data_IF_576736659373
#
_entry.id   IF_576736659373
#
_cell.length_a   1.000
_cell.length_b   1.000
_cell.length_c   1.000
_cell.angle_alpha   90.00
_cell.angle_beta   90.00
_cell.angle_gamma   90.00
#
_symmetry.space_group_name_H-M   'P 1'
#
loop_
_entity.id
_entity.type
_entity.pdbx_description
1 polymer ?
#
# COMPACT_ATOMS: atom_id res chain seq x y z
N UNK A 1 2.62 -18.88 -31.20
CA UNK A 1 3.38 -17.74 -30.73
C UNK A 1 3.16 -16.21 -31.66
N UNK A 2 2.99 -15.81 -32.32
CA UNK A 2 2.48 -14.69 -32.43
C UNK A 2 1.48 -14.38 -32.13
N UNK A 3 0.45 -14.64 -31.68
CA UNK A 3 -0.86 -14.37 -31.14
C UNK A 3 -0.23 -13.85 -29.44
N UNK A 4 0.99 -14.08 -28.84
CA UNK A 4 1.26 -13.71 -27.39
C UNK A 4 2.11 -12.60 -27.58
N UNK A 5 3.00 -12.29 -28.97
CA UNK A 5 3.70 -11.00 -29.00
C UNK A 5 2.56 -10.15 -29.35
N UNK A 6 1.79 -10.31 -29.45
CA UNK A 6 0.64 -9.27 -30.26
C UNK A 6 -0.21 -8.65 -29.20
N UNK A 7 -0.19 -9.64 -27.85
CA UNK A 7 -0.94 -9.41 -27.03
C UNK A 7 -0.47 -8.36 -26.14
N UNK A 8 0.61 -8.57 -25.85
CA UNK A 8 2.06 -7.96 -24.95
C UNK A 8 1.93 -6.64 -26.11
N UNK A 9 2.27 -5.99 -26.89
CA UNK A 9 2.16 -4.58 -27.53
C UNK A 9 1.10 -4.28 -27.16
N UNK A 10 -0.41 -5.03 -27.44
CA UNK A 10 -1.03 -4.11 -26.79
C UNK A 10 -1.51 -3.74 -25.77
N UNK A 11 -0.56 -4.56 -24.48
CA UNK A 11 -1.04 -4.40 -23.50
C UNK A 11 0.08 -2.69 -22.74
N UNK A 12 1.45 -2.92 -23.78
CA UNK A 12 2.51 -2.02 -23.29
C UNK A 12 1.84 -0.67 -23.91
N UNK A 13 1.20 -0.49 -25.00
CA UNK A 13 0.30 0.60 -25.59
C UNK A 13 -1.24 0.93 -25.02
N UNK A 14 -1.58 0.48 -24.22
CA UNK A 14 -2.46 0.86 -23.17
C UNK A 14 -1.91 1.36 -21.98
N UNK A 15 -1.03 0.68 -21.32
CA UNK A 15 -0.14 1.30 -19.96
C UNK A 15 0.45 2.63 -20.21
N UNK A 16 0.80 2.71 -21.80
CA UNK A 16 1.43 4.09 -22.89
C UNK A 16 0.74 5.16 -22.51
N UNK A 17 -0.89 4.79 -22.76
CA UNK A 17 -1.92 5.79 -22.87
C UNK A 17 -2.58 6.15 -22.26
N UNK A 18 -2.79 5.76 -20.52
CA UNK A 18 -3.46 6.21 -19.73
C UNK A 18 -2.58 7.27 -18.97
N UNK A 19 -2.48 8.52 -18.95
CA UNK A 19 -2.30 9.46 -18.02
C UNK A 19 -1.03 10.20 -18.72
N UNK A 20 -0.34 10.31 -19.81
CA UNK A 20 0.38 11.12 -20.01
C UNK A 20 0.36 12.48 -21.19
N UNK A 21 -1.18 11.99 -21.80
CA UNK A 21 -1.07 12.93 -23.10
C UNK A 21 -2.24 14.13 -22.31
N UNK A 22 -2.72 14.46 -21.36
CA UNK A 22 -3.77 14.97 -21.07
C UNK A 22 -3.39 16.34 -20.28
N UNK A 23 -2.12 16.39 -20.56
CA UNK A 23 -1.18 17.60 -20.12
C UNK A 23 -0.94 18.51 -21.50
N UNK A 24 -1.82 19.49 -21.41
CA UNK A 24 -1.67 20.31 -22.87
C UNK A 24 -0.56 21.58 -22.10
N UNK A 25 0.90 20.89 -22.65
CA UNK A 25 1.78 21.96 -22.34
C UNK A 25 1.58 23.41 -23.12
N UNK A 26 1.71 24.27 -22.33
CA UNK A 26 1.83 25.55 -23.25
C UNK A 26 3.12 25.64 -23.84
N UNK A 27 3.01 26.22 -25.15
CA UNK A 27 4.62 26.32 -25.86
C UNK A 27 5.59 26.84 -25.34
N UNK A 28 5.20 27.70 -24.24
CA UNK A 28 6.48 28.48 -23.49
C UNK A 28 6.77 27.52 -21.78
N UNK A 29 6.31 26.59 -21.44
CA UNK A 29 6.68 25.67 -20.96
C UNK A 29 7.27 24.50 -21.06
N UNK A 30 7.39 24.28 -22.75
CA UNK A 30 8.02 23.57 -23.52
C UNK A 30 9.29 23.87 -23.83
N UNK A 31 9.44 25.34 -24.41
CA UNK A 31 10.37 25.85 -24.43
C UNK A 31 11.79 26.60 -23.25
N UNK A 32 10.54 26.46 -22.36
CA UNK A 32 11.84 26.74 -21.08
C UNK A 32 12.34 25.29 -20.49
N UNK A 33 11.57 24.27 -20.77
CA UNK A 33 12.22 22.81 -20.39
C UNK A 33 13.49 22.32 -21.66
N UNK A 34 13.94 23.04 -23.17
CA UNK A 34 14.65 23.39 -24.06
C UNK A 34 15.73 23.94 -23.30
N UNK A 35 15.34 25.26 -23.22
CA UNK A 35 16.19 26.40 -22.66
C UNK A 35 16.99 25.36 -21.14
N UNK A 36 16.41 24.94 -20.41
CA UNK A 36 17.02 24.06 -18.91
C UNK A 36 17.33 22.83 -18.93
N UNK A 37 17.16 22.06 -20.01
CA UNK A 37 18.04 21.23 -21.10
C UNK A 37 19.84 21.41 -21.07
N UNK A 38 19.29 22.65 -21.86
CA UNK A 38 21.05 23.46 -22.15
C UNK A 38 21.34 24.36 -20.82
N UNK A 39 21.01 23.88 -19.56
CA UNK A 39 21.40 24.86 -18.77
C UNK A 39 21.66 23.64 -17.18
N UNK A 40 21.87 21.88 -17.62
CA UNK A 40 21.84 21.56 -17.24
C UNK A 40 20.87 20.77 -15.69
N UNK A 41 19.49 21.89 -16.15
CA UNK A 41 18.49 21.51 -14.87
C UNK A 41 17.86 20.21 -15.44
N UNK A 42 17.69 18.75 -14.29
CA UNK A 42 17.28 18.11 -14.23
C UNK A 42 15.49 17.40 -14.43
N UNK A 43 15.10 16.29 -14.89
CA UNK A 43 14.06 16.07 -14.88
C UNK A 43 13.23 16.10 -13.92
N UNK A 44 14.13 15.38 -12.53
CA UNK A 44 13.56 15.26 -11.16
C UNK A 44 13.01 16.55 -10.74
N UNK A 45 14.26 17.77 -10.66
CA UNK A 45 14.72 19.05 -10.47
C UNK A 45 12.68 19.34 -10.83
N UNK A 46 13.26 20.07 -12.43
CA UNK A 46 12.00 20.64 -12.75
C UNK A 46 10.37 19.83 -12.34
N UNK A 47 10.58 18.24 -12.44
CA UNK A 47 9.53 17.76 -12.20
C UNK A 47 8.94 18.29 -10.69
N UNK A 48 9.99 18.47 -9.75
CA UNK A 48 9.53 19.07 -8.70
C UNK A 48 9.49 20.67 -8.73
N UNK A 49 9.75 21.41 -9.06
CA UNK A 49 9.99 22.96 -8.96
C UNK A 49 7.91 23.11 -10.17
N UNK A 50 7.76 22.08 -10.91
CA UNK A 50 6.30 22.51 -11.25
C UNK A 50 4.89 21.62 -10.12
N UNK A 51 5.46 21.35 -9.19
CA UNK A 51 4.61 20.58 -8.04
C UNK A 51 3.27 21.50 -7.37
N UNK A 52 3.98 23.09 -7.51
CA UNK A 52 3.36 23.68 -6.48
C UNK A 52 2.05 24.62 -7.76
N UNK A 53 2.80 24.27 -9.20
CA UNK A 53 1.69 24.49 -10.43
C UNK A 53 0.42 23.39 -10.84
N UNK A 54 1.12 22.28 -10.31
CA UNK A 54 0.13 21.00 -10.58
C UNK A 54 -0.51 20.68 -9.61
N UNK A 55 -0.70 21.50 -8.35
CA UNK A 55 -1.36 21.28 -7.33
C UNK A 55 -2.51 22.51 -7.25
N UNK A 56 -2.11 23.37 -7.66
CA UNK A 56 -2.65 24.65 -7.72
C UNK A 56 -3.91 24.33 -8.79
N UNK A 57 -3.39 23.35 -9.97
CA UNK A 57 -4.38 23.05 -11.19
C UNK A 57 -5.56 22.10 -10.57
N UNK A 58 -5.22 21.48 -9.72
CA UNK A 58 -5.92 20.15 -9.46
C UNK A 58 -7.19 20.40 -8.41
N UNK A 59 -8.18 19.67 -8.65
CA UNK A 59 -9.22 19.48 -8.01
C UNK A 59 -8.77 18.80 -6.42
N UNK A 60 -9.82 18.54 -5.49
CA UNK A 60 -9.64 18.06 -4.13
C UNK A 60 -9.07 16.98 -4.50
N UNK A 61 -9.65 15.87 -4.94
CA UNK A 61 -8.72 14.26 -4.65
C UNK A 61 -7.14 14.51 -5.75
N UNK A 62 -6.61 15.53 -6.77
CA UNK A 62 -6.46 15.56 -7.18
C UNK A 62 -4.83 16.29 -6.54
N UNK A 63 -5.50 16.99 -5.37
CA UNK A 63 -4.29 17.79 -4.43
C UNK A 63 -3.84 16.93 -3.62
N UNK A 64 -4.42 15.82 -3.20
CA UNK A 64 -4.37 14.58 -1.91
C UNK A 64 -3.38 13.71 -2.87
N UNK A 65 -3.51 13.30 -4.32
CA UNK A 65 -2.54 12.45 -5.03
C UNK A 65 -1.44 13.45 -5.25
N UNK A 66 -1.19 14.20 -5.70
CA UNK A 66 -0.12 15.38 -5.97
C UNK A 66 0.43 15.87 -4.47
N UNK A 67 -0.17 16.00 -3.34
CA UNK A 67 0.77 15.76 -2.02
C UNK A 67 1.33 14.42 -1.25
N UNK A 68 0.60 13.38 -1.60
CA UNK A 68 0.54 11.89 -1.23
C UNK A 68 2.17 11.61 -1.90
N UNK A 69 2.55 12.20 -3.34
CA UNK A 69 3.02 11.60 -4.39
C UNK A 69 4.16 12.54 -4.07
N UNK A 70 4.34 14.07 -3.40
CA UNK A 70 5.50 14.65 -3.06
C UNK A 70 5.72 13.90 -1.77
N UNK A 71 5.17 13.24 -0.84
CA UNK A 71 5.61 12.74 0.18
C UNK A 71 6.14 11.76 0.10
N UNK A 72 6.01 10.59 -0.90
CA UNK A 72 6.21 9.43 -0.91
C UNK A 72 7.73 9.88 -1.47
N UNK A 73 7.68 10.84 -2.55
CA UNK A 73 8.92 10.98 -3.52
C UNK A 73 10.23 11.64 -2.02
N UNK A 74 9.55 12.27 -1.31
CA UNK A 74 10.85 12.98 0.26
C UNK A 74 11.08 12.02 0.82
N UNK A 75 9.97 10.94 1.04
CA UNK A 75 10.21 9.81 2.14
C UNK A 75 11.62 8.78 1.49
N UNK A 76 11.60 8.77 0.09
CA UNK A 76 12.53 8.03 -0.66
C UNK A 76 13.57 8.38 -1.03
N UNK A 77 13.68 9.72 -1.08
CA UNK A 77 14.86 10.65 -0.98
C UNK A 77 15.81 10.23 0.10
N UNK A 78 15.59 10.28 1.05
CA UNK A 78 16.10 10.05 2.48
C UNK A 78 16.72 8.41 2.92
N UNK A 79 15.98 7.61 2.11
CA UNK A 79 16.51 6.60 2.10
C UNK A 79 17.19 5.74 1.34
N UNK A 80 17.04 6.57 -0.36
CA UNK A 80 18.41 6.43 -1.22
C UNK A 80 19.62 7.14 -0.40
N UNK A 81 19.62 8.47 -0.18
CA UNK A 81 20.85 8.98 0.56
C UNK A 81 21.21 8.11 1.77
N UNK A 82 20.24 7.88 2.65
CA UNK A 82 20.98 6.85 3.64
C UNK A 82 21.54 5.29 3.33
N UNK A 83 20.91 4.94 1.94
CA UNK A 83 21.76 3.85 1.48
C UNK A 83 23.39 3.95 0.37
N UNK A 84 22.87 5.31 0.33
CA UNK A 84 24.27 5.82 -0.31
C UNK A 84 25.56 5.59 0.76
N UNK A 85 24.86 6.51 1.30
CA UNK A 85 25.99 6.39 3.15
C UNK A 85 26.43 4.97 3.40
N UNK A 86 25.53 4.23 3.24
CA UNK A 86 26.03 2.81 4.02
C UNK A 86 26.15 2.06 3.22
N UNK A 87 26.11 2.08 1.31
CA UNK A 87 26.12 0.91 0.63
C UNK A 87 27.34 0.37 0.65
N UNK A 88 28.75 0.25 1.46
CA UNK A 88 29.66 -0.59 1.22
C UNK A 88 29.49 -1.90 3.09
N UNK A 89 27.94 -1.30 4.05
CA UNK A 89 27.32 -2.18 4.84
C UNK A 89 25.93 -2.72 4.31
N UNK A 90 25.58 -3.45 3.51
CA UNK A 90 24.29 -3.70 3.11
C UNK A 90 23.83 -4.52 4.59
N UNK A 91 24.19 -5.58 5.42
CA UNK A 91 24.04 -5.47 6.79
C UNK A 91 23.83 -4.47 7.41
N UNK A 92 24.09 -3.64 7.78
CA UNK A 92 23.94 -2.24 8.25
C UNK A 92 22.67 -1.46 8.45
N UNK A 93 22.50 -1.49 7.02
CA UNK A 93 21.78 -0.69 6.01
C UNK A 93 20.24 -1.20 6.54
N UNK A 94 20.30 -2.83 6.19
CA UNK A 94 19.22 -3.58 6.81
C UNK A 94 18.57 -3.57 8.13
N UNK A 95 19.32 -3.37 8.85
CA UNK A 95 19.57 -3.48 10.35
C UNK A 95 19.00 -2.32 10.64
N UNK A 96 19.04 -1.21 10.30
CA UNK A 96 18.75 0.20 10.44
C UNK A 96 17.25 0.25 10.23
N UNK A 97 17.14 -0.34 8.84
CA UNK A 97 15.80 -0.02 8.09
C UNK A 97 14.80 -0.49 8.57
N UNK A 98 15.22 -1.98 9.43
CA UNK A 98 13.95 -3.04 10.05
C UNK A 98 13.90 -2.39 11.69
N UNK A 99 15.25 -1.55 12.25
CA UNK A 99 15.09 -1.13 13.41
C UNK A 99 14.19 0.03 13.30
N UNK A 100 14.04 0.61 12.59
CA UNK A 100 12.86 1.99 12.14
C UNK A 100 11.48 2.01 11.62
N UNK A 101 11.54 1.10 11.12
CA UNK A 101 10.30 0.60 9.97
C UNK A 101 9.40 -0.81 10.48
N UNK A 102 10.34 -1.91 10.65
CA UNK A 102 9.96 -3.18 10.89
C UNK A 102 8.89 -3.70 12.07
N UNK A 103 9.09 -2.52 12.86
CA UNK A 103 8.19 -2.68 14.26
C UNK A 103 6.68 -2.24 13.40
N UNK A 104 6.81 -1.09 12.74
CA UNK A 104 5.33 -0.47 12.37
C UNK A 104 4.70 -1.61 10.92
N UNK A 105 5.51 -2.23 10.34
CA UNK A 105 5.56 -3.22 9.48
C UNK A 105 4.84 -4.74 10.31
N UNK A 106 5.24 -4.50 11.32
CA UNK A 106 4.94 -6.10 12.33
C UNK A 106 3.25 -6.06 12.81
N UNK A 107 3.45 -4.21 13.35
CA UNK A 107 2.06 -4.57 13.90
C UNK A 107 1.13 -4.01 13.00
N UNK A 108 1.40 -3.28 11.22
CA UNK A 108 0.61 -3.53 10.60
C UNK A 108 0.16 -4.97 10.05
N UNK A 109 0.80 -5.62 10.17
CA UNK A 109 0.66 -6.99 9.96
C UNK A 109 0.01 -7.84 10.55
N UNK A 110 0.07 -7.43 11.99
CA UNK A 110 -0.62 -8.02 13.51
C UNK A 110 -2.28 -8.00 13.08
N UNK A 111 -1.85 -6.76 13.19
CA UNK A 111 -3.54 -5.63 12.71
C UNK A 111 -4.24 -6.46 11.88
N UNK A 112 -4.11 -6.62 10.45
CA UNK A 112 -4.86 -7.85 9.73
C UNK A 112 -5.15 -8.82 9.62
N UNK A 113 -4.49 -9.14 10.63
CA UNK A 113 -4.26 -11.06 11.75
C UNK A 113 -5.32 -11.42 12.24
N UNK A 114 -5.90 -9.97 13.06
CA UNK A 114 -6.61 -10.08 14.28
C UNK A 114 -7.78 -10.46 13.73
N UNK A 115 -8.49 -9.90 12.46
CA UNK A 115 -9.84 -10.45 11.85
C UNK A 115 -9.98 -12.04 11.41
N UNK A 116 -8.79 -12.63 10.96
CA UNK A 116 -7.88 -13.87 10.92
C UNK A 116 -8.53 -14.74 11.41
N UNK A 117 -8.02 -14.54 12.86
CA UNK A 117 -7.92 -15.17 14.29
C UNK A 117 -9.23 -15.23 14.61
N UNK A 118 -9.85 -14.09 14.85
CA UNK A 118 -11.26 -13.86 15.21
C UNK A 118 -12.33 -15.07 14.22
N UNK A 119 -11.79 -15.00 12.88
CA UNK A 119 -12.89 -15.99 12.32
C UNK A 119 -12.05 -17.50 12.38
N UNK A 120 -11.04 -17.77 12.78
CA UNK A 120 -10.55 -19.10 12.82
C UNK A 120 -11.12 -19.54 14.46
N UNK A 121 -10.72 -18.86 15.16
CA UNK A 121 -11.25 -19.36 16.57
C UNK A 121 -12.42 -19.78 16.77
N UNK A 122 -13.65 -18.86 16.10
CA UNK A 122 -14.79 -18.92 16.40
C UNK A 122 -15.84 -19.47 15.92
N UNK A 123 -15.29 -19.79 14.29
CA UNK A 123 -15.75 -20.19 13.57
C UNK A 123 -15.99 -22.04 13.07
N UNK A 124 -17.45 -22.16 13.42
CA UNK A 124 -17.22 -24.25 13.57
C UNK A 124 -18.76 -24.79 13.79
N UNK A 125 -19.61 -23.71 14.16
CA UNK A 125 -20.78 -23.82 15.07
C UNK A 125 -20.34 -25.27 16.14
N UNK A 126 -21.07 -26.10 16.85
CA UNK A 126 -21.12 -26.10 18.23
C UNK A 126 -20.32 -28.06 18.44
N UNK A 127 -19.37 -28.26 17.51
CA UNK A 127 -18.23 -29.25 17.80
C UNK A 127 -17.23 -28.72 16.95
N UNK A 128 -16.91 -27.96 15.88
CA UNK A 128 -15.85 -27.57 14.89
C UNK A 128 -15.28 -26.58 15.14
N UNK A 129 -15.99 -25.76 16.29
CA UNK A 129 -14.94 -24.43 16.72
C UNK A 129 -13.78 -24.63 17.52
N UNK A 130 -12.95 -23.74 17.42
CA UNK A 130 -11.84 -24.17 18.38
C UNK A 130 -12.12 -23.77 19.28
N UNK A 131 -13.13 -22.38 19.66
CA UNK A 131 -13.58 -22.04 20.85
C UNK A 131 -14.99 -22.19 20.71
N UNK A 132 -15.90 -22.96 21.37
CA UNK A 132 -17.06 -23.28 21.12
C UNK A 132 -17.90 -22.49 22.23
N UNK A 133 -18.86 -22.03 21.75
CA UNK A 133 -19.85 -20.93 22.44
C UNK A 133 -21.07 -21.92 22.71
N UNK A 134 -21.46 -21.60 24.20
CA UNK A 134 -22.59 -22.27 24.73
C UNK A 134 -23.76 -21.58 25.70
N UNK A 135 -25.22 -21.48 25.13
CA UNK A 135 -25.85 -20.28 25.36
C UNK A 135 -26.80 -21.26 26.58
N UNK A 136 -26.64 -22.78 26.54
CA UNK A 136 -27.26 -23.29 28.11
C UNK A 136 -26.89 -22.53 29.52
N UNK A 137 -28.36 -21.88 29.97
CA UNK A 137 -28.08 -21.42 30.92
C UNK A 137 -27.54 -22.67 32.38
N UNK A 138 -27.92 -23.61 32.11
CA UNK A 138 -27.36 -24.53 33.32
C UNK A 138 -25.54 -24.73 33.08
N UNK A 139 -25.18 -23.98 32.11
CA UNK A 139 -23.51 -23.82 32.11
C UNK A 139 -23.19 -22.86 32.77
N UNK A 140 -24.04 -21.61 33.11
CA UNK A 140 -23.78 -20.74 34.12
C UNK A 140 -23.50 -20.99 35.18
N UNK A 141 -23.74 -22.62 35.90
CA UNK A 141 -22.92 -22.65 37.24
C UNK A 141 -22.38 -24.09 37.84
N UNK A 142 -22.47 -24.88 36.39
CA UNK A 142 -21.35 -26.20 36.87
C UNK A 142 -21.59 -26.27 34.70
N UNK A 143 -19.64 -25.54 34.73
CA UNK A 143 -19.17 -26.01 33.31
C UNK A 143 -18.73 -27.27 32.96
N UNK A 144 -19.19 -28.50 34.10
CA UNK A 144 -18.92 -29.50 33.50
C UNK A 144 -20.43 -30.60 33.19
N UNK A 145 -21.75 -30.18 33.31
CA UNK A 145 -23.00 -30.72 33.31
C UNK A 145 -22.86 -31.12 31.65
N UNK A 146 -23.76 -32.18 31.14
CA UNK A 146 -24.16 -33.01 30.21
C UNK A 146 -22.81 -32.96 28.80
N UNK A 147 -21.22 -32.84 29.27
CA UNK A 147 -20.26 -33.00 28.12
C UNK A 147 -20.14 -32.12 27.46
N UNK A 148 -21.07 -31.30 27.40
CA UNK A 148 -20.75 -29.77 26.79
C UNK A 148 -19.22 -28.99 27.15
N UNK A 149 -18.20 -28.68 25.93
CA UNK A 149 -17.00 -28.14 26.62
C UNK A 149 -17.11 -26.43 26.33
N UNK A 150 -18.62 -25.89 25.95
CA UNK A 150 -18.12 -24.83 25.54
C UNK A 150 -18.67 -23.21 26.83
N UNK A 151 -17.85 -22.38 26.42
CA UNK A 151 -18.11 -21.17 27.15
C UNK A 151 -19.56 -20.62 27.31
N UNK A 152 -19.71 -20.47 27.98
CA UNK A 152 -21.39 -19.55 28.51
C UNK A 152 -21.23 -18.55 28.17
N UNK A 153 -22.21 -17.99 27.14
CA UNK A 153 -22.40 -16.67 26.64
C UNK A 153 -24.02 -16.35 26.46
N UNK A 154 -24.08 -15.06 26.79
CA UNK A 154 -25.86 -14.79 26.35
C UNK A 154 -26.05 -13.88 25.15
N UNK A 155 -25.12 -13.92 24.28
CA UNK A 155 -25.44 -14.12 22.92
C UNK A 155 -25.80 -14.89 21.92
N UNK A 156 -26.96 -15.06 21.42
CA UNK A 156 -27.67 -16.24 20.61
C UNK A 156 -26.67 -16.07 19.59
N UNK A 157 -26.90 -17.75 18.91
CA UNK A 157 -25.57 -17.95 18.41
C UNK A 157 -25.68 -17.39 16.74
N UNK A 158 -26.86 -17.17 16.31
CA UNK A 158 -27.34 -16.02 14.79
C UNK A 158 -26.58 -14.59 15.22
N UNK A 159 -27.25 -14.08 16.51
CA UNK A 159 -26.22 -12.87 16.33
C UNK A 159 -24.89 -13.15 16.22
N UNK A 160 -23.92 -13.75 16.72
CA UNK A 160 -22.76 -14.36 16.95
C UNK A 160 -22.21 -14.29 15.33
N UNK A 161 -22.81 -15.42 14.68
CA UNK A 161 -22.64 -15.65 13.38
C UNK A 161 -22.51 -14.37 12.30
N UNK A 162 -23.78 -13.61 12.82
CA UNK A 162 -23.38 -12.27 11.84
C UNK A 162 -22.50 -11.50 12.69
N UNK A 163 -22.11 -11.63 13.49
CA UNK A 163 -21.09 -10.57 14.06
C UNK A 163 -20.05 -11.23 13.64
N UNK A 164 -19.27 -12.26 13.39
CA UNK A 164 -18.48 -12.77 12.57
C UNK A 164 -18.15 -13.06 11.02
N UNK A 165 -19.13 -12.80 10.68
CA UNK A 165 -19.34 -12.93 9.27
C UNK A 165 -19.14 -11.20 9.11
N UNK A 166 -19.97 -10.45 9.56
CA UNK A 166 -19.43 -8.91 9.38
C UNK A 166 -18.08 -8.19 9.67
N UNK A 167 -17.21 -9.22 10.71
CA UNK A 167 -16.07 -8.74 11.19
C UNK A 167 -14.96 -9.52 10.15
N UNK A 168 -15.37 -10.59 9.77
CA UNK A 168 -14.37 -10.91 8.19
C UNK A 168 -14.83 -10.47 7.24
N UNK A 169 -16.01 -10.01 6.57
CA UNK A 169 -16.10 -8.69 5.41
C UNK A 169 -15.05 -7.56 6.33
N UNK A 170 -15.35 -6.84 7.43
CA UNK A 170 -14.66 -5.49 7.59
C UNK A 170 -13.30 -5.75 7.38
N UNK A 171 -12.73 -6.52 7.99
CA UNK A 171 -11.17 -7.17 7.86
C UNK A 171 -10.71 -7.52 6.36
N UNK A 172 -11.21 -8.11 5.59
CA UNK A 172 -11.27 -7.86 4.39
C UNK A 172 -11.15 -6.76 3.46
N UNK A 173 -12.38 -6.16 3.81
CA UNK A 173 -12.47 -4.65 2.86
C UNK A 173 -11.32 -4.16 3.54
N UNK A 174 -10.42 -3.54 4.63
CA UNK A 174 -9.43 -3.25 5.71
C UNK A 174 -8.22 -3.78 4.59
N UNK A 175 -8.27 -4.74 4.29
CA UNK A 175 -7.14 -5.57 3.84
C UNK A 175 -6.64 -5.33 2.37
N UNK A 176 -8.25 -5.15 1.63
CA UNK A 176 -8.34 -5.02 0.15
C UNK A 176 -7.44 -3.27 0.04
N UNK A 177 -7.80 -2.21 0.56
CA UNK A 177 -7.64 -1.22 0.66
C UNK A 177 -5.98 -0.89 0.81
N UNK A 178 -5.64 -1.85 2.24
CA UNK A 178 -4.23 -1.52 2.77
C UNK A 178 -3.42 -2.00 1.35
N UNK A 179 -4.11 -2.92 0.58
CA UNK A 179 -2.91 -3.79 -0.43
C UNK A 179 -3.05 -2.52 -1.72
N UNK A 180 -4.24 -1.68 -1.71
CA UNK A 180 -4.13 -0.83 -2.97
C UNK A 180 -3.36 0.21 -2.87
N UNK A 181 -3.28 0.43 -1.19
CA UNK A 181 -2.61 1.66 -0.74
C UNK A 181 -0.96 1.20 -1.32
N UNK A 182 -0.86 -0.21 -0.53
CA UNK A 182 0.49 -0.63 -1.04
C UNK A 182 0.72 -0.43 -2.67
N UNK A 183 0.28 -0.93 -3.25
CA UNK A 183 0.46 -1.05 -4.97
C UNK A 183 0.77 -0.04 -5.55
N UNK A 184 -0.41 1.60 -4.89
CA UNK A 184 0.20 2.78 -5.02
C UNK A 184 0.92 3.51 -4.88
N UNK A 185 1.91 3.20 -3.50
CA UNK A 185 3.40 3.03 -2.96
C UNK A 185 4.25 2.27 -4.58
N UNK A 186 4.02 1.75 -4.89
CA UNK A 186 5.03 0.94 -5.47
C UNK A 186 5.00 1.42 -6.81
N UNK A 187 4.05 1.81 -7.47
CA UNK A 187 3.77 2.43 -8.78
C UNK A 187 4.37 3.91 -8.54
N UNK A 188 4.63 5.08 -7.60
CA UNK A 188 4.92 6.02 -7.12
C UNK A 188 6.36 5.70 -6.97
N UNK A 189 6.94 4.83 -6.26
CA UNK A 189 8.33 4.86 -6.40
C UNK A 189 9.25 4.34 -7.69
N UNK A 190 8.24 3.28 -8.63
CA UNK A 190 8.89 2.97 -9.40
C UNK A 190 8.75 4.32 -10.45
N UNK A 191 8.05 5.00 -10.58
CA UNK A 191 7.95 6.56 -10.77
C UNK A 191 9.18 7.08 -10.89
N UNK A 192 9.25 7.25 -9.42
CA UNK A 192 10.86 8.25 -8.86
C UNK A 192 11.78 7.63 -9.72
N UNK A 193 12.34 6.09 -9.76
CA UNK A 193 13.39 6.25 -9.89
C UNK A 193 13.52 6.00 -11.44
N UNK A 194 12.57 6.26 -12.51
CA UNK A 194 12.94 6.24 -13.79
C UNK A 194 12.88 7.93 -13.95
N UNK A 195 12.61 8.97 -13.18
CA UNK A 195 13.04 10.00 -13.10
C UNK A 195 14.28 10.37 -12.39
N UNK A 196 14.76 9.83 -11.54
CA UNK A 196 15.94 9.69 -10.80
C UNK A 196 17.22 9.35 -11.66
N UNK A 197 17.09 8.07 -12.88
CA UNK A 197 17.62 7.79 -13.54
C UNK A 197 17.89 8.22 -14.65
N UNK A 198 17.07 9.16 -15.49
CA UNK A 198 17.28 10.17 -16.08
C UNK A 198 17.99 11.82 -15.56
N UNK A 199 18.07 11.63 -14.48
CA UNK A 199 19.02 12.55 -13.89
C UNK A 199 20.73 11.86 -14.03
N UNK A 200 20.90 10.92 -13.49
CA UNK A 200 22.04 10.50 -13.37
C UNK A 200 22.84 10.05 -14.69
N UNK A 201 22.05 10.07 -15.98
CA UNK A 201 22.53 9.96 -17.11
C UNK A 201 23.25 11.18 -17.88
N UNK A 202 23.02 12.33 -16.98
CA UNK A 202 22.80 13.65 -17.43
C UNK A 202 24.44 14.25 -16.92
N UNK A 203 24.64 13.62 -15.52
CA UNK A 203 25.75 13.76 -14.79
C UNK A 203 26.89 13.17 -15.15
N UNK A 204 26.71 12.49 -15.82
CA UNK A 204 28.39 11.63 -16.62
C UNK A 204 28.60 12.05 -17.98
N UNK A 205 27.99 12.47 -18.53
CA UNK A 205 27.97 13.30 -20.51
C UNK A 205 28.91 14.78 -19.94
#
# INVERSE_FOLDING_TARGET
>A
MKKELDRSKKSANLLENNSYRNVKYTSDDLSKCEQLKKKGLCDLDLYRKNYKHRYSKKKFLGKIDCYCEQKIFNKYDRIYELAEKLKNDKKSFNKKILKKYGVRIIILGLLLFLGFVFTILFKGGKNNALINLCIEEKHKNDPSHDGCKGFYTTIDQNTFDNIAVLNYVFFFFVGVIIFLVCIYILIKIMKYDRLKDRNGKISKI
#
